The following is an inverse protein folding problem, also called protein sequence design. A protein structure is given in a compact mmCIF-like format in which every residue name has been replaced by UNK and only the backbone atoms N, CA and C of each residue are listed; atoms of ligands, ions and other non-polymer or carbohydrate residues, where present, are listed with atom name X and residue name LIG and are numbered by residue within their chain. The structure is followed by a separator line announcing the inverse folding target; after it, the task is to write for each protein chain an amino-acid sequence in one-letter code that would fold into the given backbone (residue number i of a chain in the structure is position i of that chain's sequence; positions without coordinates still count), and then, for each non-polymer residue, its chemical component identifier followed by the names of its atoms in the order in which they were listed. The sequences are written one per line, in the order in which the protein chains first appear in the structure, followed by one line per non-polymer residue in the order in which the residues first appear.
data_IF_820547687412
#
_entry.id   IF_820547687412
#
_cell.length_a   1.000
_cell.length_b   1.000
_cell.length_c   1.000
_cell.angle_alpha   90.00
_cell.angle_beta   90.00
_cell.angle_gamma   90.00
#
_symmetry.space_group_name_H-M   'P 1'
#
loop_
_entity.id
_entity.type
_entity.pdbx_description
1 polymer ?
#
# COMPACT_ATOMS: atom_id res chain seq x y z
N UNK A 1 19.38 8.69 -32.67
CA UNK A 1 18.22 9.03 -32.80
C UNK A 1 16.97 8.73 -32.27
N UNK A 2 16.17 7.23 -33.26
CA UNK A 2 15.13 6.56 -32.80
C UNK A 2 16.01 6.18 -31.63
N UNK A 3 17.05 4.92 -31.73
CA UNK A 3 17.46 4.37 -31.06
C UNK A 3 18.61 4.75 -29.86
N UNK A 4 18.55 5.87 -29.28
CA UNK A 4 18.98 6.48 -28.34
C UNK A 4 17.81 6.58 -27.27
N UNK A 5 16.56 6.78 -28.34
CA UNK A 5 14.96 6.89 -27.65
C UNK A 5 15.13 5.73 -26.56
N UNK A 6 14.87 4.47 -27.23
CA UNK A 6 14.30 3.18 -26.76
C UNK A 6 14.99 2.82 -25.25
N UNK A 7 15.99 2.63 -25.29
CA UNK A 7 16.97 2.71 -23.66
C UNK A 7 16.18 3.48 -22.70
N UNK A 8 16.04 5.04 -23.06
CA UNK A 8 15.41 5.87 -22.28
C UNK A 8 14.06 5.82 -21.58
N UNK A 9 13.03 5.66 -23.05
CA UNK A 9 11.72 5.07 -22.50
C UNK A 9 11.49 3.97 -22.08
N UNK A 10 12.28 2.79 -22.25
CA UNK A 10 12.10 1.39 -20.81
C UNK A 10 11.88 1.81 -19.72
N UNK A 11 13.44 2.52 -19.32
CA UNK A 11 13.78 3.02 -18.46
C UNK A 11 12.69 3.45 -17.37
N UNK A 12 11.67 4.74 -18.23
CA UNK A 12 10.73 5.61 -18.02
C UNK A 12 9.59 4.46 -17.46
N UNK A 13 9.58 4.01 -18.64
CA UNK A 13 8.04 2.94 -18.28
C UNK A 13 8.34 2.07 -17.10
N UNK A 14 9.85 1.32 -16.55
CA UNK A 14 10.16 0.81 -15.50
C UNK A 14 9.97 1.42 -14.33
N UNK A 15 10.18 2.52 -14.70
CA UNK A 15 10.12 3.40 -13.46
C UNK A 15 8.40 3.33 -12.77
N UNK A 16 7.58 4.05 -14.16
CA UNK A 16 6.79 3.70 -13.85
C UNK A 16 5.87 2.65 -12.97
N UNK A 17 6.06 1.42 -13.66
CA UNK A 17 5.71 -0.14 -13.30
C UNK A 17 6.13 -0.17 -12.00
N UNK A 18 7.46 0.42 -11.34
CA UNK A 18 7.43 0.06 -10.28
C UNK A 18 6.76 0.80 -9.48
N UNK A 19 6.81 2.05 -9.97
CA UNK A 19 5.88 2.57 -8.81
C UNK A 19 4.56 2.36 -8.81
N UNK A 20 3.79 2.18 -9.50
CA UNK A 20 2.69 1.28 -9.95
C UNK A 20 2.67 -0.18 -9.16
N UNK A 21 3.63 -0.55 -8.97
CA UNK A 21 3.99 -1.45 -7.80
C UNK A 21 3.38 -1.40 -6.37
N UNK A 22 4.20 -0.13 -6.19
CA UNK A 22 3.75 0.24 -4.92
C UNK A 22 2.00 0.58 -4.77
N UNK A 23 1.85 1.70 -5.56
CA UNK A 23 0.51 1.96 -5.78
C UNK A 23 -0.56 0.34 -5.29
N UNK A 24 -0.03 -0.47 -6.02
CA UNK A 24 -0.91 -1.86 -5.97
C UNK A 24 -1.07 -2.34 -4.58
N UNK A 25 -0.22 -2.36 -4.08
CA UNK A 25 0.32 -2.37 -3.08
C UNK A 25 -0.65 -1.97 -1.69
N UNK A 26 -0.30 -0.67 -1.66
CA UNK A 26 -1.33 0.74 -0.74
C UNK A 26 -2.77 0.72 -0.94
N UNK A 27 -3.02 0.45 -1.74
CA UNK A 27 -4.71 0.55 -2.35
C UNK A 27 -5.21 -0.71 -1.73
N UNK A 28 -4.10 -2.17 -2.34
CA UNK A 28 -4.77 -3.71 -2.24
C UNK A 28 -5.09 -3.65 -0.58
N UNK A 29 -4.09 -3.13 0.29
CA UNK A 29 -3.90 -3.34 1.84
C UNK A 29 -5.30 -2.83 2.38
N UNK A 30 -5.24 -1.08 1.58
CA UNK A 30 -6.46 -0.19 2.12
C UNK A 30 -7.78 -0.40 1.68
N UNK A 31 -8.32 -1.72 0.86
CA UNK A 31 -9.08 -2.19 0.35
C UNK A 31 -8.92 -3.74 0.71
N UNK A 32 -8.69 -4.08 1.40
CA UNK A 32 -8.61 -5.79 1.27
C UNK A 32 -8.67 -6.54 0.37
N UNK A 33 -8.46 -5.41 -0.51
CA UNK A 33 -8.37 -6.38 -2.13
C UNK A 33 -7.05 -7.48 -1.91
N UNK A 34 -7.24 -8.80 -1.51
CA UNK A 34 -6.37 -9.89 -1.58
C UNK A 34 -5.80 -9.73 -3.27
N UNK A 35 -6.29 -9.92 -4.23
CA UNK A 35 -6.08 -10.28 -5.22
C UNK A 35 -5.28 -9.05 -5.97
N UNK A 36 -5.69 -7.61 -5.67
CA UNK A 36 -4.91 -6.49 -5.83
C UNK A 36 -3.67 -6.03 -5.24
N UNK A 37 -3.37 -6.51 -3.92
CA UNK A 37 -2.10 -6.99 -2.87
C UNK A 37 -1.13 -7.67 -3.14
N UNK A 38 -1.55 -8.91 -3.73
CA UNK A 38 -0.68 -10.24 -4.17
C UNK A 38 -0.32 -9.71 -5.40
N UNK A 39 -0.92 -9.17 -6.46
CA UNK A 39 -0.24 -8.49 -7.51
C UNK A 39 0.97 -8.13 -7.51
N UNK A 40 1.02 -7.06 -6.17
CA UNK A 40 1.95 -6.45 -5.98
C UNK A 40 3.71 -6.92 -5.94
N UNK A 41 3.65 -8.13 -5.65
CA UNK A 41 4.37 -9.39 -5.28
C UNK A 41 4.48 -10.52 -6.35
N UNK A 42 5.90 -11.01 -6.41
CA UNK A 42 6.05 -12.17 -7.38
C UNK A 42 5.98 -13.30 -6.47
N UNK A 43 5.78 -14.58 -6.98
CA UNK A 43 6.02 -15.91 -6.30
C UNK A 43 7.14 -16.12 -5.53
N UNK A 44 6.98 -16.62 -3.81
CA UNK A 44 7.94 -16.87 -3.14
C UNK A 44 8.37 -15.53 -2.64
N UNK A 45 7.72 -14.11 -2.70
CA UNK A 45 8.33 -13.29 -2.08
C UNK A 45 7.80 -13.44 -0.35
N UNK A 46 8.88 -12.57 0.08
CA UNK A 46 9.29 -12.46 1.85
C UNK A 46 8.85 -11.32 1.99
N UNK A 47 8.13 -10.70 2.71
CA UNK A 47 7.90 -9.66 3.64
C UNK A 47 8.35 -9.65 5.04
N UNK A 48 9.18 -8.94 5.45
CA UNK A 48 9.86 -8.32 7.05
C UNK A 48 8.98 -7.45 7.35
N UNK A 49 7.96 -7.47 8.22
CA UNK A 49 6.74 -6.33 8.26
C UNK A 49 6.72 -6.38 9.97
N UNK A 50 7.35 -5.50 10.85
CA UNK A 50 7.05 -5.33 12.01
C UNK A 50 6.31 -6.36 12.35
N UNK A 51 7.11 -7.08 13.59
CA UNK A 51 6.66 -7.99 14.31
C UNK A 51 5.65 -9.68 13.59
N UNK A 52 6.14 -9.63 11.77
CA UNK A 52 6.03 -10.52 10.82
C UNK A 52 7.14 -10.77 10.07
N UNK A 53 7.58 -11.74 9.47
CA UNK A 53 8.11 -12.07 8.40
C UNK A 53 8.27 -13.51 8.56
N UNK A 54 7.99 -13.81 6.63
CA UNK A 54 7.27 -14.54 6.43
C UNK A 54 7.05 -14.52 4.35
N UNK A 55 6.56 -15.64 4.02
CA UNK A 55 5.92 -15.18 3.10
C UNK A 55 4.41 -14.44 2.25
N UNK A 56 4.77 -14.09 1.25
CA UNK A 56 3.89 -12.79 0.81
C UNK A 56 2.42 -13.87 1.03
N UNK A 57 1.81 -14.35 1.31
CA UNK A 57 0.27 -14.87 0.99
C UNK A 57 0.32 -15.24 2.90
N UNK A 58 1.12 -15.37 3.55
CA UNK A 58 0.88 -15.59 5.23
C UNK A 58 0.83 -13.68 5.70
N UNK A 59 2.18 -13.36 4.66
CA UNK A 59 1.78 -11.74 5.53
C UNK A 59 0.60 -11.03 5.05
N UNK A 60 -0.21 -11.69 3.74
CA UNK A 60 -1.27 -10.62 3.69
C UNK A 60 -2.60 -10.91 4.31
N UNK A 61 -2.66 -12.37 4.99
CA UNK A 61 -3.61 -12.91 5.86
C UNK A 61 -3.02 -12.01 7.33
N UNK A 62 -2.15 -11.95 7.56
CA UNK A 62 -1.41 -11.30 8.87
C UNK A 62 -2.05 -9.84 8.80
N UNK A 63 -1.89 -9.25 8.37
CA UNK A 63 -1.67 -7.67 7.49
C UNK A 63 -3.27 -7.50 7.84
N UNK A 64 -4.14 -8.29 7.33
CA UNK A 64 -5.62 -8.28 6.77
C UNK A 64 -6.37 -8.66 8.22
N UNK A 65 -5.77 -9.72 8.98
CA UNK A 65 -6.54 -9.50 10.36
C UNK A 65 -5.62 -8.85 11.44
N UNK A 66 -4.67 -7.80 11.22
CA UNK A 66 -4.94 -6.76 12.41
C UNK A 66 -5.81 -5.28 11.26
N UNK A 67 -5.95 -5.15 10.52
CA UNK A 67 -6.43 -4.15 9.64
C UNK A 67 -8.11 -4.06 9.98
N UNK A 68 -8.28 -5.86 10.60
CA UNK A 68 -9.53 -6.33 10.55
C UNK A 68 -10.10 -5.64 12.66
N UNK A 69 -9.28 -4.84 13.49
CA UNK A 69 -9.24 -4.52 14.44
C UNK A 69 -8.89 -2.72 14.30
N UNK A 70 -9.38 -2.52 13.30
CA UNK A 70 -9.19 -1.17 12.56
C UNK A 70 -10.67 -0.42 12.19
N UNK A 71 -10.95 0.41 12.19
CA UNK A 71 -12.31 1.57 11.74
C UNK A 71 -12.32 1.88 10.11
N UNK A 72 -10.68 2.36 10.26
CA UNK A 72 -10.22 3.48 9.36
C UNK A 72 -8.74 3.23 9.22
N UNK A 73 -8.11 3.28 8.01
CA UNK A 73 -6.93 3.59 7.90
C UNK A 73 -6.64 3.41 6.66
N UNK A 74 -5.10 4.62 6.18
CA UNK A 74 -4.22 4.39 5.04
C UNK A 74 -2.83 4.27 5.28
N UNK A 75 -2.61 4.20 3.94
CA UNK A 75 -1.15 4.36 3.57
C UNK A 75 -1.05 4.90 2.57
N UNK A 76 -0.05 5.74 3.06
CA UNK A 76 0.01 7.07 1.79
C UNK A 76 1.76 7.18 1.48
N UNK A 77 1.71 6.66 0.27
CA UNK A 77 2.71 6.41 -0.40
C UNK A 77 3.82 7.69 -0.36
N UNK A 78 5.10 8.13 0.18
CA UNK A 78 5.61 9.51 -0.07
C UNK A 78 6.89 9.41 -1.28
N UNK A 79 7.78 9.80 -0.51
CA UNK A 79 8.75 10.07 -1.62
C UNK A 79 9.08 8.73 -1.80
N UNK A 80 9.72 8.51 -3.12
CA UNK A 80 9.77 7.14 -3.77
C UNK A 80 11.11 7.32 -4.77
N UNK A 81 11.88 6.30 -4.37
CA UNK A 81 13.44 6.30 -5.41
C UNK A 81 13.32 5.02 -5.96
N UNK A 82 13.98 4.88 -6.76
CA UNK A 82 14.28 3.29 -7.53
C UNK A 82 15.60 2.97 -8.44
N UNK A 83 16.36 2.35 -8.19
CA UNK A 83 17.59 2.14 -8.63
C UNK A 83 17.34 0.69 -9.49
N UNK A 84 17.16 1.04 -10.63
CA UNK A 84 16.95 -0.21 -12.28
C UNK A 84 17.91 -0.90 -12.62
N UNK A 85 18.63 -1.72 -12.57
CA UNK A 85 19.80 -2.88 -12.85
C UNK A 85 19.12 -3.76 -14.25
N UNK A 86 19.04 -3.32 -15.53
CA UNK A 86 18.41 -4.45 -16.09
C UNK A 86 16.77 -4.40 -15.94
N UNK A 87 16.76 -6.35 -15.35
CA UNK A 87 15.80 -6.86 -14.99
C UNK A 87 15.16 -6.81 -13.42
N UNK A 88 15.90 -6.03 -12.32
CA UNK A 88 15.74 -5.55 -11.12
C UNK A 88 16.15 -4.24 -10.82
N UNK A 89 15.57 -4.30 -9.60
CA UNK A 89 15.56 -3.12 -8.66
C UNK A 89 15.06 -2.83 -7.15
N UNK A 90 15.97 -1.64 -6.61
CA UNK A 90 16.36 -1.50 -5.12
C UNK A 90 15.24 -0.58 -5.35
N UNK A 91 13.85 -0.32 -4.46
CA UNK A 91 13.84 0.91 -4.13
C UNK A 91 13.35 1.48 -3.00
N UNK A 92 13.29 2.65 -2.51
CA UNK A 92 12.68 3.08 -1.20
C UNK A 92 12.25 3.74 -1.37
N UNK A 93 10.76 3.29 -0.65
CA UNK A 93 9.34 4.50 -0.48
C UNK A 93 8.73 4.48 0.54
N UNK A 94 9.19 5.89 1.27
CA UNK A 94 8.75 6.51 2.55
C UNK A 94 7.10 6.04 2.55
N UNK A 95 6.70 5.78 3.44
CA UNK A 95 5.27 5.39 3.93
C UNK A 95 4.75 6.28 5.57
N UNK A 96 3.42 6.87 5.07
CA UNK A 96 2.83 7.24 6.38
C UNK A 96 1.62 6.36 6.50
N UNK A 97 1.43 6.13 7.60
CA UNK A 97 0.56 4.65 7.98
C UNK A 97 -0.77 5.75 9.11
N UNK A 98 -1.80 6.28 8.99
CA UNK A 98 -2.72 6.67 9.97
C UNK A 98 -3.87 5.84 10.02
N UNK A 99 -4.17 5.11 11.32
CA UNK A 99 -5.16 4.36 11.56
C UNK A 99 -6.22 4.81 12.44
N UNK A 100 -7.30 4.63 12.49
CA UNK A 100 -8.18 4.42 13.92
C UNK A 100 -8.37 2.88 14.31
N UNK A 101 -8.14 2.69 15.45
CA UNK A 101 -9.02 1.13 16.26
C UNK A 101 -10.05 1.36 16.24
N UNK A 102 -10.74 -0.33 16.34
CA UNK A 102 -12.37 -0.62 17.24
C UNK A 102 -12.19 0.44 18.46
N UNK A 103 -10.77 -0.50 19.07
CA UNK A 103 -10.52 -0.81 20.51
C UNK A 103 -9.17 -0.19 20.86
N UNK A 104 -9.35 0.43 22.10
CA UNK A 104 -10.13 1.91 22.55
C UNK A 104 -10.29 2.27 21.43
N UNK A 105 -11.77 2.91 21.24
CA UNK A 105 -12.63 3.51 20.41
C UNK A 105 -11.90 4.72 20.10
N UNK A 106 -12.33 5.26 18.49
CA UNK A 106 -11.04 6.43 18.35
C UNK A 106 -10.14 6.44 18.59
N UNK A 107 -8.90 5.73 19.26
CA UNK A 107 -7.77 5.73 19.39
C UNK A 107 -6.69 5.54 17.67
N UNK A 108 -6.62 6.59 17.88
CA UNK A 108 -5.51 6.74 16.34
C UNK A 108 -4.23 6.67 16.23
N UNK A 109 -3.48 6.00 15.67
CA UNK A 109 -2.01 5.79 15.55
C UNK A 109 -1.33 6.34 14.05
N UNK A 110 -0.75 7.30 14.40
CA UNK A 110 0.43 7.52 13.04
C UNK A 110 1.75 7.37 12.82
N UNK A 111 2.12 6.21 12.51
CA UNK A 111 3.27 5.51 11.82
C UNK A 111 4.11 6.22 10.02
N UNK A 112 5.60 6.28 10.94
CA UNK A 112 6.31 7.10 9.62
C UNK A 112 7.79 6.21 9.72
N UNK A 113 7.66 5.91 8.22
CA UNK A 113 8.87 4.65 7.83
C UNK A 113 8.97 4.68 6.34
N UNK A 114 9.95 3.19 5.83
CA UNK A 114 10.10 3.47 4.79
C UNK A 114 9.93 1.85 4.26
N UNK A 115 9.40 1.81 2.95
CA UNK A 115 9.14 0.19 2.34
C UNK A 115 10.93 0.05 1.95
N UNK A 116 11.92 -0.86 2.12
CA UNK A 116 12.76 -0.92 1.26
C UNK A 116 12.38 -2.63 0.56
N UNK A 117 12.31 -2.14 -0.76
CA UNK A 117 12.37 -3.29 -1.70
C UNK A 117 13.28 -3.94 -2.54
N UNK A 118 13.31 -4.78 -2.70
CA UNK A 118 13.86 -5.77 -4.01
C UNK A 118 12.78 -6.03 -4.71
N UNK A 119 13.18 -5.48 -6.09
CA UNK A 119 11.95 -6.04 -7.14
C UNK A 119 12.66 -6.59 -8.22
N UNK A 120 11.62 -7.47 -9.15
CA UNK A 120 12.10 -8.05 -10.46
C UNK A 120 11.31 -8.21 -11.29
N UNK A 121 11.81 -7.88 -12.72
CA UNK A 121 10.96 -7.93 -14.20
C UNK A 121 10.79 -8.86 -14.80
N UNK A 122 9.45 -9.85 -14.48
CA UNK A 122 9.10 -11.38 -15.20
C UNK A 122 7.87 -11.19 -15.55
N UNK A 123 8.53 -11.66 -16.90
CA UNK A 123 7.62 -11.88 -18.10
C UNK A 123 7.27 -10.01 -18.26
N UNK A 124 8.21 -9.16 -18.42
CA UNK A 124 7.80 -7.39 -18.47
C UNK A 124 6.65 -7.17 -17.65
N UNK A 125 7.04 -7.52 -16.39
CA UNK A 125 6.30 -7.60 -14.88
C UNK A 125 7.05 -7.22 -13.81
N UNK A 126 7.41 -6.01 -13.61
CA UNK A 126 7.59 -5.33 -12.09
C UNK A 126 7.08 -5.84 -11.05
N UNK A 127 7.71 -6.54 -9.80
CA UNK A 127 6.47 -6.80 -8.87
C UNK A 127 7.97 -7.57 -7.53
N UNK A 128 7.40 -7.18 -6.20
CA UNK A 128 8.14 -7.38 -5.22
C UNK A 128 8.62 -9.07 -4.89
N UNK A 129 9.99 -8.76 -4.72
CA UNK A 129 10.46 -10.40 -4.35
C UNK A 129 10.75 -10.42 -2.80
N UNK A 130 11.37 -8.88 -2.48
CA UNK A 130 11.96 -8.91 -0.78
C UNK A 130 11.43 -7.75 -0.35
N UNK A 131 10.61 -7.61 0.59
CA UNK A 131 10.93 -6.03 1.09
C UNK A 131 11.18 -6.52 2.32
N UNK A 132 11.82 -5.31 3.35
CA UNK A 132 11.56 -4.97 4.48
C UNK A 132 10.86 -4.25 5.39
N UNK A 133 9.80 -3.24 6.21
CA UNK A 133 9.57 -2.44 6.78
C UNK A 133 10.62 -1.82 7.40
N UNK A 134 10.94 -0.77 7.54
CA UNK A 134 11.33 0.01 8.49
C UNK A 134 10.57 1.13 9.04
N UNK A 135 10.43 0.87 10.37
CA UNK A 135 9.35 2.00 11.34
C UNK A 135 10.30 2.87 12.02
N UNK A 136 10.41 4.26 11.53
CA UNK A 136 11.39 5.37 12.19
C UNK A 136 10.71 6.15 13.37
N UNK A 137 9.20 6.12 13.34
CA UNK A 137 8.66 6.69 14.08
C UNK A 137 6.86 6.32 14.20
N UNK A 138 6.98 6.88 15.69
CA UNK A 138 4.98 6.09 15.85
C UNK A 138 4.81 7.91 16.15
N UNK A 139 3.56 8.01 16.61
CA UNK A 139 2.43 8.84 17.59
C UNK A 139 1.44 8.32 17.69
N UNK A 140 0.83 8.29 18.61
CA UNK A 140 -0.90 8.22 19.08
C UNK A 140 -1.38 9.52 19.24
N UNK A 141 -2.59 9.36 18.93
CA UNK A 141 -3.63 10.83 18.90
C UNK A 141 -4.93 10.12 19.14
N UNK A 142 -6.03 10.88 19.15
CA UNK A 142 -7.84 10.94 19.22
C UNK A 142 -8.19 11.08 18.15
N UNK A 143 -9.16 10.12 17.41
CA UNK A 143 -10.00 11.02 16.13
C UNK A 143 -10.82 11.65 16.27
N UNK A 144 -11.09 12.82 16.26
CA UNK A 144 -12.32 13.49 16.48
C UNK A 144 -13.48 13.14 15.69
N UNK A 145 -13.35 12.02 14.73
CA UNK A 145 -14.08 11.59 13.57
C UNK A 145 -15.05 10.30 14.14
N UNK A 146 -15.73 10.87 15.59
CA UNK A 146 -16.30 9.58 16.18
C UNK A 146 -17.66 9.48 15.47
N UNK A 147 -18.12 8.02 16.02
CA UNK A 147 -19.82 7.30 16.07
C UNK A 147 -20.49 8.81 15.61
N UNK A 148 -20.90 9.42 16.83
CA UNK A 148 -21.72 10.34 17.47
C UNK A 148 -20.89 11.56 16.04
N UNK A 149 -20.22 12.09 15.38
CA UNK A 149 -20.16 13.13 14.72
C UNK A 149 -20.35 12.58 13.34
N UNK A 150 -20.11 11.83 12.87
CA UNK A 150 -20.79 10.90 11.89
C UNK A 150 -22.03 10.92 11.38
N UNK A 151 -22.79 10.30 12.57
CA UNK A 151 -23.81 10.49 12.54
C UNK A 151 -25.02 11.83 12.39
N UNK A 152 -24.47 13.02 12.92
CA UNK A 152 -24.69 14.32 12.87
C UNK A 152 -24.52 14.92 11.62
N UNK A 153 -23.70 14.52 10.43
CA UNK A 153 -23.62 14.51 9.24
C UNK A 153 -24.11 13.38 8.14
N UNK A 154 -25.21 13.02 7.87
CA UNK A 154 -26.08 12.00 7.26
C UNK A 154 -25.89 11.41 5.87
N UNK A 155 -24.68 12.88 5.37
CA UNK A 155 -24.25 12.87 3.74
C UNK A 155 -22.95 12.63 3.53
N UNK A 156 -22.68 12.22 4.84
CA UNK A 156 -20.75 11.75 4.48
C UNK A 156 -20.57 10.35 4.17
N UNK A 157 -20.36 9.91 3.29
CA UNK A 157 -20.01 8.62 3.09
C UNK A 157 -18.99 7.78 3.62
N UNK A 158 -18.93 6.64 4.49
CA UNK A 158 -18.15 6.15 4.92
C UNK A 158 -17.09 5.37 4.23
N UNK A 159 -15.26 5.54 4.71
CA UNK A 159 -14.79 4.68 4.57
C UNK A 159 -15.13 3.25 4.75
N UNK A 160 -14.79 2.40 3.14
CA UNK A 160 -15.04 0.92 3.22
C UNK A 160 -13.85 0.42 2.79
N UNK A 161 -13.32 -0.72 3.20
CA UNK A 161 -12.25 -1.13 3.19
C UNK A 161 -12.47 -2.70 2.45
N UNK A 162 -13.44 -2.50 0.98
CA UNK A 162 -14.04 -3.91 0.01
C UNK A 162 -14.03 -3.18 -1.10
N UNK A 163 -14.47 -3.90 -1.60
CA UNK A 163 -15.14 -3.41 -3.15
C UNK A 163 -16.17 -2.90 -3.11
N UNK A 164 -17.05 -2.46 -2.26
CA UNK A 164 -17.79 -1.46 -2.20
C UNK A 164 -17.50 0.09 -2.35
N UNK A 165 -16.10 0.59 -2.25
CA UNK A 165 -15.80 1.33 -2.07
C UNK A 165 -15.74 1.90 -3.48
N UNK A 166 -16.45 3.55 -3.33
CA UNK A 166 -16.32 4.10 -4.27
C UNK A 166 -15.62 4.45 -5.71
N UNK A 167 -13.91 3.87 -5.60
CA UNK A 167 -12.97 4.05 -6.32
C UNK A 167 -12.97 2.94 -7.18
N UNK A 168 -14.16 1.62 -7.04
CA UNK A 168 -14.03 0.62 -8.17
C UNK A 168 -15.24 0.78 -9.14
N UNK A 169 -15.88 2.35 -8.53
CA UNK A 169 -16.99 2.37 -9.26
C UNK A 169 -16.25 2.90 -10.77
N UNK A 170 -16.82 1.94 -12.02
CA UNK A 170 -16.59 2.52 -13.89
C UNK A 170 -17.79 1.81 -14.07
N UNK A 171 -18.53 3.64 -14.56
CA UNK A 171 -18.51 4.86 -13.96
C UNK A 171 -18.48 5.31 -12.58
N UNK A 172 -17.95 6.04 -12.31
CA UNK A 172 -18.10 6.78 -10.83
C UNK A 172 -19.16 7.55 -11.40
N UNK A 173 -20.29 7.43 -10.32
CA UNK A 173 -21.82 8.10 -10.57
C UNK A 173 -21.83 8.59 -9.13
N UNK A 174 -22.46 9.69 -9.31
CA UNK A 174 -23.25 10.55 -8.20
C UNK A 174 -24.47 10.04 -8.04
N UNK A 175 -25.30 9.59 -7.45
CA UNK A 175 -26.71 9.53 -7.04
C UNK A 175 -27.06 10.05 -5.66
#
# INVERSE_FOLDING_TARGET
MIDDLLPHLREMKDRADIHDCMQRYARGMDRQDRALLRSAYHDGAIDDHVGFVGDVDDFIDWAFAYHSTQTRYQHYLLNHFAEIDGKTAHSETYYLFVGTDRQPADHMTWSGGRYVDRLECRDGRWAIVTRVCVVEWNTESTSQLTEQVIAMVPTMRPATHDRTDPSYDRPLSIS
#
